data_IF_901093388104
#
_entry.id   IF_901093388104
#
_cell.length_a   1.000
_cell.length_b   1.000
_cell.length_c   1.000
_cell.angle_alpha   90.00
_cell.angle_beta   90.00
_cell.angle_gamma   90.00
#
_symmetry.space_group_name_H-M   'P 1'
#
loop_
_entity.id
_entity.type
_entity.pdbx_description
1 polymer ?
#
# COMPACT_ATOMS: atom_id res chain seq x y z
N UNK A 1 2.82 -45.39 14.61
CA UNK A 1 1.93 -45.35 13.40
C UNK A 1 0.47 -45.01 13.47
N UNK A 2 0.34 -43.93 13.23
CA UNK A 2 -1.20 -43.58 13.40
C UNK A 2 -1.83 -43.47 11.90
N UNK A 3 -2.56 -44.21 11.27
CA UNK A 3 -2.64 -44.67 9.69
C UNK A 3 -4.32 -43.05 9.35
N UNK A 4 -4.04 -42.20 9.96
CA UNK A 4 -5.22 -41.43 9.68
C UNK A 4 -4.85 -39.97 9.78
N UNK A 5 -3.08 -39.72 9.20
CA UNK A 5 -3.17 -38.41 9.25
C UNK A 5 -3.03 -38.09 7.24
N UNK A 6 -4.21 -37.27 7.06
CA UNK A 6 -4.29 -37.32 5.51
C UNK A 6 -3.17 -36.12 5.23
N UNK A 7 -2.28 -36.45 3.96
CA UNK A 7 -1.34 -35.01 3.46
C UNK A 7 -2.21 -34.34 3.17
N UNK A 8 -1.60 -33.47 3.63
CA UNK A 8 -1.72 -31.65 2.70
C UNK A 8 -1.22 -31.91 1.78
N UNK A 9 -2.60 -30.91 1.27
CA UNK A 9 -2.24 -30.85 -0.89
C UNK A 9 -0.88 -30.26 -0.58
N UNK A 10 0.06 -30.68 -1.27
CA UNK A 10 1.70 -29.76 -1.56
C UNK A 10 1.71 -28.73 -2.64
N UNK A 11 0.40 -28.69 -3.42
CA UNK A 11 0.54 -28.05 -4.52
C UNK A 11 0.40 -26.62 -4.46
N UNK A 12 0.48 -26.33 -3.25
CA UNK A 12 0.54 -24.56 -3.47
C UNK A 12 1.51 -23.83 -2.44
N UNK A 13 2.43 -24.85 -1.85
CA UNK A 13 3.37 -24.18 -0.86
C UNK A 13 4.24 -23.30 -2.03
N UNK A 14 4.49 -22.03 -1.89
CA UNK A 14 5.93 -21.28 -2.22
C UNK A 14 7.02 -21.94 -1.72
N UNK A 15 7.91 -21.67 -2.68
CA UNK A 15 9.43 -22.36 -1.84
C UNK A 15 9.30 -21.47 -0.94
N UNK A 16 10.14 -21.97 0.05
CA UNK A 16 10.46 -21.25 1.51
C UNK A 16 12.12 -21.10 1.05
N UNK A 17 12.85 -20.05 0.32
CA UNK A 17 13.91 -19.46 0.87
C UNK A 17 14.86 -19.45 2.22
N UNK A 18 15.76 -19.89 2.93
CA UNK A 18 16.18 -19.47 3.69
C UNK A 18 17.43 -19.10 3.30
N UNK A 19 17.77 -18.24 3.37
CA UNK A 19 19.19 -17.23 3.10
C UNK A 19 20.29 -18.30 4.22
N UNK A 20 21.46 -18.43 3.60
CA UNK A 20 22.27 -18.70 4.46
C UNK A 20 23.14 -17.52 5.17
N UNK A 21 22.68 -17.65 6.42
CA UNK A 21 23.43 -16.29 7.36
C UNK A 21 24.13 -17.22 8.46
N UNK A 22 25.68 -16.75 8.38
CA UNK A 22 26.28 -17.29 9.33
C UNK A 22 26.23 -17.68 10.61
N UNK A 23 25.38 -16.31 10.97
CA UNK A 23 24.66 -16.33 12.85
C UNK A 23 24.04 -17.86 12.81
N UNK A 24 24.03 -18.78 11.99
CA UNK A 24 22.72 -19.92 12.43
C UNK A 24 23.74 -21.37 12.56
N UNK A 25 25.08 -21.03 12.23
CA UNK A 25 26.32 -22.42 12.91
C UNK A 25 26.71 -22.03 13.87
N UNK A 26 26.34 -21.24 14.56
CA UNK A 26 27.21 -21.35 16.10
C UNK A 26 25.92 -21.87 16.92
N UNK A 27 24.77 -22.81 16.88
CA UNK A 27 23.65 -23.14 17.31
C UNK A 27 22.93 -22.93 18.92
N UNK A 28 23.35 -22.07 19.51
CA UNK A 28 22.93 -21.31 20.61
C UNK A 28 22.02 -20.31 20.69
N UNK A 29 21.26 -19.60 19.54
CA UNK A 29 20.36 -18.98 19.88
C UNK A 29 19.49 -18.34 18.47
N UNK A 30 18.24 -19.57 18.41
CA UNK A 30 17.15 -18.68 18.13
C UNK A 30 15.89 -18.40 19.16
N UNK A 31 16.36 -18.19 20.16
CA UNK A 31 15.28 -17.37 21.08
C UNK A 31 15.73 -16.30 21.98
N UNK A 32 16.76 -15.49 21.34
CA UNK A 32 17.28 -14.40 22.50
C UNK A 32 17.73 -13.08 21.62
N UNK A 33 17.68 -13.33 20.21
CA UNK A 33 18.19 -11.83 19.86
C UNK A 33 16.96 -11.63 18.51
N UNK A 34 16.64 -10.82 18.78
CA UNK A 34 15.73 -10.08 17.61
C UNK A 34 16.05 -9.97 15.92
N UNK A 35 17.32 -10.46 15.68
CA UNK A 35 17.96 -9.59 14.30
C UNK A 35 18.57 -10.30 13.73
N UNK A 36 18.75 -12.18 13.75
CA UNK A 36 19.23 -12.31 12.51
C UNK A 36 18.67 -12.10 11.27
N UNK A 37 18.79 -11.71 9.88
CA UNK A 37 18.08 -11.81 9.10
C UNK A 37 16.89 -13.26 8.89
N UNK A 38 18.07 -14.37 8.92
CA UNK A 38 17.35 -15.79 9.22
C UNK A 38 16.66 -16.62 9.93
N UNK A 39 16.30 -15.04 11.13
CA UNK A 39 15.23 -15.84 12.47
C UNK A 39 13.98 -14.95 11.52
N UNK A 40 13.96 -14.26 10.90
CA UNK A 40 12.13 -13.44 10.10
C UNK A 40 11.55 -14.44 9.34
N UNK A 41 12.49 -15.31 8.54
CA UNK A 41 11.90 -16.48 7.56
C UNK A 41 11.04 -17.31 8.54
N UNK A 42 11.79 -18.32 9.55
CA UNK A 42 11.55 -19.06 10.66
C UNK A 42 10.62 -18.39 11.66
N UNK A 43 10.13 -17.52 12.18
CA UNK A 43 9.12 -16.79 12.66
C UNK A 43 7.82 -16.78 12.14
N UNK A 44 8.08 -16.41 10.54
CA UNK A 44 6.83 -16.04 9.61
C UNK A 44 6.87 -17.94 9.08
N UNK A 45 7.86 -18.79 9.01
CA UNK A 45 7.07 -20.29 8.49
C UNK A 45 6.26 -20.51 10.09
N UNK A 46 6.49 -20.77 11.18
CA UNK A 46 5.96 -21.11 12.19
C UNK A 46 4.42 -20.71 12.28
N UNK A 47 4.58 -19.07 12.14
CA UNK A 47 3.17 -18.80 12.01
C UNK A 47 2.15 -19.24 11.35
N UNK A 48 2.82 -19.54 9.87
CA UNK A 48 1.86 -20.30 9.04
C UNK A 48 1.91 -21.47 9.43
N UNK A 49 2.05 -22.65 10.12
CA UNK A 49 1.99 -24.11 10.42
C UNK A 49 1.28 -23.37 11.46
N UNK A 50 0.93 -22.76 12.36
CA UNK A 50 -0.15 -22.57 13.47
C UNK A 50 -0.76 -21.82 13.19
N UNK A 51 -1.01 -21.71 11.89
CA UNK A 51 -2.46 -21.32 11.40
C UNK A 51 -2.64 -19.68 12.11
N UNK A 52 -0.96 -18.84 11.99
CA UNK A 52 -1.11 -17.26 12.83
C UNK A 52 -0.27 -16.44 12.18
N UNK A 53 -0.29 -16.74 10.93
CA UNK A 53 -0.26 -15.53 9.61
C UNK A 53 -0.55 -14.03 9.77
N UNK A 54 -0.41 -13.09 9.73
CA UNK A 54 -1.00 -11.55 9.68
C UNK A 54 -0.25 -10.94 8.71
N UNK A 55 -1.10 -10.72 7.84
CA UNK A 55 -1.33 -9.63 6.63
C UNK A 55 -1.78 -8.46 7.10
N UNK A 56 -1.25 -7.49 5.94
CA UNK A 56 -1.86 -6.14 6.07
C UNK A 56 -2.12 -5.77 4.53
N UNK A 57 -3.21 -5.44 4.53
CA UNK A 57 -4.16 -4.62 3.39
C UNK A 57 -3.68 -2.76 3.37
N UNK A 58 -2.81 -2.35 2.79
CA UNK A 58 -2.52 -0.50 2.54
C UNK A 58 -3.50 -0.34 1.35
N UNK A 59 -4.53 0.46 1.81
CA UNK A 59 -5.51 0.75 0.71
C UNK A 59 -4.68 2.36 -0.26
N UNK A 60 -4.96 2.47 -1.13
CA UNK A 60 -4.88 3.64 -2.11
C UNK A 60 -5.18 5.00 -1.81
N UNK A 61 -4.97 6.18 -1.91
CA UNK A 61 -5.37 7.50 -1.68
C UNK A 61 -4.03 8.39 -1.99
N UNK A 62 -2.97 8.37 -2.80
CA UNK A 62 -2.45 9.65 -3.09
C UNK A 62 -1.44 9.82 -1.62
N UNK A 63 -1.26 11.50 -1.23
CA UNK A 63 -0.70 11.63 0.34
C UNK A 63 -1.43 11.06 1.30
N UNK A 64 -2.60 10.88 1.25
CA UNK A 64 -3.48 10.35 2.33
C UNK A 64 -2.43 9.23 2.68
N UNK A 65 -2.49 7.93 1.92
CA UNK A 65 -1.65 6.73 2.08
C UNK A 65 -0.17 6.68 2.67
N UNK A 66 0.32 8.14 2.80
CA UNK A 66 1.59 8.48 4.00
C UNK A 66 1.10 7.99 5.67
N UNK A 67 -0.24 8.27 5.94
CA UNK A 67 -0.59 7.49 7.03
C UNK A 67 -0.29 6.23 7.17
N UNK A 68 0.11 5.39 5.95
CA UNK A 68 0.20 4.06 6.21
C UNK A 68 1.20 3.78 7.15
N UNK A 69 2.72 4.57 6.96
CA UNK A 69 4.06 5.25 7.86
C UNK A 69 3.68 4.96 9.09
N UNK A 70 2.83 5.42 9.11
CA UNK A 70 2.31 5.73 10.85
C UNK A 70 1.85 4.47 11.32
N UNK A 71 0.94 4.04 10.55
CA UNK A 71 0.31 2.77 11.30
C UNK A 71 1.06 1.93 11.23
N UNK A 72 2.36 1.59 10.08
CA UNK A 72 3.87 0.55 10.18
C UNK A 72 3.96 0.37 11.70
N UNK A 73 4.52 1.98 12.09
CA UNK A 73 5.52 2.59 12.75
C UNK A 73 5.07 2.04 14.11
N UNK A 74 3.44 2.08 14.27
CA UNK A 74 2.86 1.33 16.02
C UNK A 74 2.79 0.21 15.90
N UNK A 75 2.99 -0.67 14.76
CA UNK A 75 2.52 -1.81 14.20
C UNK A 75 4.16 -2.38 15.18
N UNK A 76 5.16 -2.34 14.89
CA UNK A 76 6.51 -2.64 14.98
C UNK A 76 6.51 -2.45 16.12
N UNK A 77 7.10 -0.83 16.62
CA UNK A 77 6.88 -0.28 17.97
C UNK A 77 6.23 -1.08 18.97
N UNK A 78 5.43 -2.25 18.85
CA UNK A 78 4.42 -2.57 19.35
C UNK A 78 4.45 -4.68 19.24
N UNK A 79 5.41 -4.85 18.24
CA UNK A 79 5.74 -6.41 18.12
C UNK A 79 4.93 -6.56 17.19
N UNK A 80 4.12 -6.28 16.65
CA UNK A 80 2.82 -6.99 16.01
C UNK A 80 3.52 -7.27 15.07
N UNK A 81 3.60 -8.85 14.36
CA UNK A 81 3.82 -9.55 13.48
C UNK A 81 3.52 -8.54 12.03
N UNK A 82 4.05 -8.85 10.77
CA UNK A 82 3.46 -8.37 9.21
C UNK A 82 4.06 -9.55 8.62
N UNK A 83 3.32 -10.60 8.19
CA UNK A 83 4.31 -11.75 7.77
C UNK A 83 4.06 -11.33 5.58
N UNK A 84 3.06 -11.05 5.59
CA UNK A 84 2.51 -10.61 4.17
C UNK A 84 2.08 -9.15 3.77
N UNK A 85 2.65 -8.60 2.86
CA UNK A 85 1.36 -7.47 2.94
C UNK A 85 0.87 -7.20 0.95
N UNK A 86 -0.03 -6.59 1.30
CA UNK A 86 -0.73 -5.97 -0.32
C UNK A 86 -1.04 -4.71 -0.43
N UNK A 87 -0.67 -3.79 -1.59
CA UNK A 87 -0.23 -2.35 -1.53
C UNK A 87 -1.16 -2.65 -2.49
N UNK A 88 -2.14 -1.38 -2.84
CA UNK A 88 -2.95 -0.42 -3.92
C UNK A 88 -2.80 0.90 -4.04
N UNK A 89 -1.81 1.25 -4.97
CA UNK A 89 -1.77 2.90 -5.16
C UNK A 89 -0.20 3.24 -4.25
N UNK A 90 -0.39 4.53 -3.88
CA UNK A 90 0.20 4.79 -2.63
C UNK A 90 0.93 4.17 -1.65
N UNK A 91 -0.38 2.80 -1.39
CA UNK A 91 -0.38 1.88 -0.79
C UNK A 91 0.37 0.67 -0.76
N UNK A 92 1.13 0.37 -2.45
CA UNK A 92 2.08 -0.70 -3.21
C UNK A 92 3.14 0.24 -2.63
N UNK A 93 3.19 1.80 -2.81
CA UNK A 93 4.68 1.93 -3.10
C UNK A 93 5.85 1.57 -1.54
N UNK A 94 4.04 2.17 -0.06
CA UNK A 94 5.05 2.08 0.77
C UNK A 94 4.60 0.24 1.12
N UNK A 95 3.92 -0.61 0.68
CA UNK A 95 4.28 -1.92 1.01
C UNK A 95 5.03 -3.10 0.34
N UNK A 96 5.52 -2.42 -0.69
CA UNK A 96 6.71 -3.08 -1.39
C UNK A 96 8.40 -2.73 -0.86
N UNK A 97 8.36 -1.17 0.17
CA UNK A 97 9.49 -0.52 0.54
C UNK A 97 9.68 -1.41 1.96
N UNK A 98 8.34 -1.56 2.47
CA UNK A 98 8.02 -2.21 3.61
C UNK A 98 8.59 -3.82 3.50
N UNK A 99 8.12 -4.67 2.82
CA UNK A 99 8.42 -5.70 1.94
C UNK A 99 10.05 -6.15 1.78
N UNK A 100 10.29 -4.93 1.03
CA UNK A 100 11.80 -5.32 0.75
C UNK A 100 12.82 -5.05 1.79
N UNK A 101 12.31 -4.74 3.25
CA UNK A 101 12.85 -4.74 4.41
C UNK A 101 13.81 -3.15 4.64
N UNK A 102 12.92 -1.93 4.06
CA UNK A 102 13.63 -0.72 4.47
C UNK A 102 12.84 -0.45 5.75
N UNK A 103 13.76 0.22 6.80
CA UNK A 103 13.11 0.62 8.08
C UNK A 103 12.19 1.81 7.79
N UNK A 104 11.26 1.57 8.79
CA UNK A 104 9.85 2.83 8.75
C UNK A 104 10.63 4.05 9.03
N UNK A 105 11.64 4.04 9.69
CA UNK A 105 12.39 5.76 9.57
C UNK A 105 12.92 6.15 8.65
N UNK A 106 13.85 5.83 7.66
CA UNK A 106 13.82 5.53 6.37
C UNK A 106 13.15 6.21 5.21
N UNK A 107 11.71 5.55 5.46
CA UNK A 107 10.87 5.53 4.89
C UNK A 107 9.93 6.97 4.87
N UNK A 108 10.03 6.64 6.51
CA UNK A 108 9.43 8.07 6.97
C UNK A 108 10.27 9.62 6.78
N UNK A 109 11.68 9.63 6.43
CA UNK A 109 12.77 10.76 6.17
C UNK A 109 12.58 10.13 4.44
N UNK A 110 12.22 9.98 3.71
CA UNK A 110 12.05 9.52 2.47
C UNK A 110 10.86 10.34 2.05
N UNK A 111 9.44 9.79 2.60
CA UNK A 111 8.63 10.45 2.33
C UNK A 111 8.24 12.28 2.71
N UNK A 112 9.18 12.72 4.16
CA UNK A 112 9.59 14.52 4.36
C UNK A 112 9.96 15.00 3.01
N UNK A 113 11.67 14.13 2.82
CA UNK A 113 12.12 14.69 1.36
C UNK A 113 10.86 14.55 0.27
N UNK A 114 10.17 13.65 -0.45
CA UNK A 114 9.35 13.69 -1.38
C UNK A 114 8.39 14.96 -1.06
N UNK A 115 8.16 14.98 0.23
CA UNK A 115 6.63 16.35 0.71
C UNK A 115 7.63 17.60 0.67
N UNK A 116 8.66 17.87 0.43
CA UNK A 116 9.61 18.97 0.35
C UNK A 116 9.89 19.66 -1.16
N UNK A 117 10.12 17.84 -2.25
CA UNK A 117 10.24 18.22 -3.50
C UNK A 117 8.87 18.44 -3.92
N UNK A 118 7.71 17.92 -3.57
CA UNK A 118 6.55 17.50 -4.54
C UNK A 118 5.81 19.29 -4.82
N UNK A 119 6.07 20.31 -3.85
CA UNK A 119 6.13 21.74 -4.26
C UNK A 119 6.40 21.79 -5.58
N UNK A 120 7.82 21.37 -5.54
CA UNK A 120 8.59 21.78 -7.55
C UNK A 120 7.87 20.53 -8.18
N UNK A 121 7.86 19.50 -7.99
CA UNK A 121 7.86 18.26 -9.29
C UNK A 121 6.44 18.45 -9.49
N UNK A 122 4.99 19.28 -8.94
CA UNK A 122 3.84 18.86 -9.47
C UNK A 122 3.76 20.49 -10.43
N UNK A 123 4.62 20.90 -10.92
CA UNK A 123 5.04 22.09 -11.80
C UNK A 123 5.84 21.61 -13.46
N UNK A 124 6.29 20.55 -13.32
CA UNK A 124 7.35 20.56 -14.35
C UNK A 124 6.36 19.29 -15.28
N UNK A 125 5.73 18.57 -15.09
CA UNK A 125 5.89 16.71 -15.89
C UNK A 125 4.54 17.05 -16.73
N UNK A 126 4.17 17.76 -17.68
CA UNK A 126 3.19 17.80 -18.47
C UNK A 126 3.62 17.40 -20.28
N UNK A 127 2.69 15.84 -20.35
CA UNK A 127 2.79 15.40 -21.36
C UNK A 127 1.89 15.72 -22.17
N UNK A 128 2.25 16.91 -23.34
CA UNK A 128 0.89 16.90 -23.84
C UNK A 128 0.59 15.68 -25.37
N UNK A 129 1.33 14.80 -24.97
CA UNK A 129 0.93 13.82 -26.26
C UNK A 129 0.56 12.39 -25.75
N UNK A 130 0.48 12.44 -24.15
CA UNK A 130 0.30 11.29 -23.27
C UNK A 130 -1.10 10.91 -22.62
N UNK A 131 -2.03 9.66 -23.11
CA UNK A 131 -3.45 10.05 -22.67
C UNK A 131 -3.56 10.63 -20.71
N UNK A 132 -2.44 10.66 -20.06
CA UNK A 132 -2.45 11.16 -18.97
C UNK A 132 -1.93 12.43 -18.98
N UNK A 133 -1.98 13.47 -17.81
CA UNK A 133 -1.55 14.40 -17.65
C UNK A 133 0.00 14.19 -17.33
N UNK A 134 0.37 13.00 -16.60
CA UNK A 134 1.73 13.16 -16.43
C UNK A 134 2.22 11.54 -17.17
N UNK A 135 3.37 12.02 -17.65
CA UNK A 135 3.75 10.30 -18.13
C UNK A 135 4.48 9.45 -17.08
N UNK A 136 4.64 9.83 -15.60
CA UNK A 136 4.58 9.18 -14.52
C UNK A 136 5.81 8.88 -14.74
N UNK A 137 7.26 9.14 -15.71
CA UNK A 137 8.50 8.50 -15.74
C UNK A 137 9.51 9.27 -14.10
N UNK A 138 8.90 10.52 -13.92
CA UNK A 138 8.99 11.14 -12.45
C UNK A 138 8.92 10.36 -11.51
N UNK A 139 7.69 10.15 -11.29
CA UNK A 139 7.85 9.45 -9.96
C UNK A 139 8.42 8.00 -10.07
N UNK A 140 8.58 7.51 -11.15
CA UNK A 140 9.91 6.37 -11.25
C UNK A 140 11.15 6.74 -10.52
N UNK A 141 11.77 7.51 -10.86
CA UNK A 141 12.66 8.63 -10.79
C UNK A 141 13.19 8.72 -8.93
N UNK A 142 11.40 8.85 -8.31
CA UNK A 142 11.40 9.00 -7.06
C UNK A 142 11.52 7.93 -6.46
N UNK A 143 11.09 7.25 -6.75
CA UNK A 143 10.55 5.07 -6.16
C UNK A 143 11.82 4.59 -6.53
N UNK A 144 12.40 4.62 -7.68
CA UNK A 144 13.92 4.06 -7.44
C UNK A 144 15.20 3.93 -6.57
N UNK A 145 15.03 4.67 -6.31
CA UNK A 145 16.00 4.71 -4.69
C UNK A 145 15.43 3.54 -3.32
N UNK A 146 14.28 4.30 -3.39
CA UNK A 146 13.72 2.98 -2.20
C UNK A 146 13.56 1.79 -2.11
N UNK A 147 14.22 0.80 -3.91
CA UNK A 147 13.85 0.01 -4.17
C UNK A 147 15.41 -0.92 -3.90
N UNK A 148 16.26 -0.23 -3.86
CA UNK A 148 17.72 0.10 -3.55
C UNK A 148 18.19 -1.34 -4.60
N UNK A 149 19.01 -2.40 -4.87
CA UNK A 149 19.44 -3.32 -5.34
C UNK A 149 18.05 -4.24 -5.79
N UNK A 150 17.15 -4.39 -5.26
CA UNK A 150 15.68 -5.27 -5.50
C UNK A 150 14.67 -4.81 -6.36
N UNK A 151 15.09 -5.44 -7.46
CA UNK A 151 13.79 -4.86 -8.58
C UNK A 151 12.62 -6.09 -9.29
N UNK A 152 12.90 -7.17 -7.88
CA UNK A 152 11.63 -8.33 -8.22
C UNK A 152 11.11 -8.67 -7.11
N UNK A 153 9.63 -8.93 -7.36
CA UNK A 153 9.35 -9.56 -6.03
C UNK A 153 9.64 -10.50 -5.56
N UNK A 154 10.81 -11.79 -6.45
CA UNK A 154 11.48 -12.53 -5.50
C UNK A 154 12.36 -12.18 -5.03
N UNK A 155 13.40 -11.08 -5.04
CA UNK A 155 13.84 -10.19 -4.06
C UNK A 155 13.38 -9.97 -2.85
N UNK A 156 12.24 -9.88 -2.68
CA UNK A 156 11.66 -9.42 -1.62
C UNK A 156 11.74 -10.33 -0.27
N UNK A 157 11.62 -9.89 1.07
CA UNK A 157 11.89 -10.14 2.40
C UNK A 157 10.66 -10.56 2.43
N UNK A 158 9.74 -10.01 2.66
CA UNK A 158 8.59 -10.51 2.85
C UNK A 158 7.62 -10.42 1.53
N UNK A 159 6.55 -11.88 1.40
CA UNK A 159 5.52 -11.70 0.37
C UNK A 159 4.53 -10.71 -0.10
N UNK A 160 4.95 -10.05 -0.91
CA UNK A 160 4.12 -8.73 -1.59
C UNK A 160 3.41 -8.88 -2.60
N UNK A 161 1.65 -8.15 -2.63
CA UNK A 161 1.48 -8.05 -4.16
C UNK A 161 0.66 -6.60 -4.04
N UNK A 162 0.74 -6.34 -5.21
CA UNK A 162 0.28 -4.93 -5.73
C UNK A 162 -0.98 -5.07 -6.53
N UNK A 163 -1.99 -4.25 -6.60
CA UNK A 163 -3.39 -4.29 -7.33
C UNK A 163 -3.24 -3.58 -8.09
N UNK A 164 -3.89 -3.90 -9.44
CA UNK A 164 -4.30 -2.79 -10.58
C UNK A 164 -5.46 -3.04 -10.86
N UNK A 165 -5.77 -2.22 -11.65
CA UNK A 165 -7.31 -2.82 -12.91
C UNK A 165 -7.12 -2.76 -14.28
N UNK A 166 -7.44 -3.87 -14.63
CA UNK A 166 -7.71 -3.46 -16.15
C UNK A 166 -8.55 -2.90 -16.68
N UNK A 167 -8.21 -1.86 -17.35
CA UNK A 167 -9.33 -0.69 -17.74
C UNK A 167 -10.28 -1.11 -18.90
N UNK A 168 -9.70 -2.32 -19.87
CA UNK A 168 -10.97 -2.66 -20.85
C UNK A 168 -12.04 -3.83 -20.28
N UNK A 169 -11.16 -4.06 -19.40
CA UNK A 169 -12.21 -5.47 -18.61
C UNK A 169 -12.91 -4.78 -17.35
N UNK A 170 -12.60 -4.48 -16.56
CA UNK A 170 -12.58 -3.53 -14.95
C UNK A 170 -12.43 -4.65 -13.90
N UNK A 171 -11.86 -5.58 -14.50
CA UNK A 171 -10.82 -6.59 -13.24
C UNK A 171 -10.34 -6.44 -12.71
N UNK A 172 -9.93 -6.45 -11.46
CA UNK A 172 -8.56 -6.68 -10.17
C UNK A 172 -7.64 -7.26 -10.94
N UNK A 173 -6.06 -6.75 -11.38
CA UNK A 173 -5.20 -7.63 -11.22
C UNK A 173 -3.98 -7.89 -10.61
N UNK A 174 -3.59 -8.51 -9.91
CA UNK A 174 -3.00 -9.08 -8.80
C UNK A 174 -1.53 -9.71 -9.06
N UNK A 175 -0.48 -8.32 -9.05
CA UNK A 175 0.65 -8.64 -9.52
C UNK A 175 1.68 -8.70 -8.18
N UNK A 176 2.01 -9.90 -8.23
CA UNK A 176 2.98 -10.79 -7.05
C UNK A 176 4.60 -11.35 -7.57
N UNK A 177 4.65 -11.13 -8.65
CA UNK A 177 6.09 -11.78 -9.44
C UNK A 177 6.31 -10.41 -10.55
N UNK A 178 7.91 -11.16 -10.63
CA UNK A 178 8.30 -10.19 -11.78
C UNK A 178 8.54 -8.60 -11.48
N UNK A 179 8.79 -7.87 -12.36
CA UNK A 179 9.35 -6.33 -11.94
C UNK A 179 8.39 -5.56 -10.92
N UNK A 180 9.53 -5.17 -10.02
CA UNK A 180 8.65 -4.22 -8.98
C UNK A 180 8.19 -2.70 -9.93
N UNK A 181 8.98 -2.81 -10.57
CA UNK A 181 9.02 -1.35 -11.07
C UNK A 181 7.67 -1.18 -12.02
N UNK A 182 7.33 -2.05 -13.08
CA UNK A 182 6.47 -2.03 -13.75
C UNK A 182 4.80 -2.42 -12.95
N UNK A 183 4.90 -3.15 -11.91
CA UNK A 183 3.66 -3.10 -10.53
C UNK A 183 3.61 -2.27 -10.52
N UNK A 184 4.46 -1.44 -10.23
CA UNK A 184 4.29 0.10 -9.10
C UNK A 184 3.74 0.98 -10.32
N UNK A 185 4.10 1.07 -11.41
CA UNK A 185 3.70 1.79 -12.42
C UNK A 185 2.42 1.66 -12.46
N UNK A 186 1.87 0.19 -12.53
CA UNK A 186 0.62 0.06 -12.70
C UNK A 186 -0.12 0.55 -11.66
N UNK A 187 -0.10 -0.16 -10.22
CA UNK A 187 -0.71 0.53 -9.36
C UNK A 187 -1.10 1.88 -9.15
N UNK A 188 -0.33 2.55 -9.82
CA UNK A 188 -0.09 3.99 -9.44
C UNK A 188 -0.89 5.02 -10.85
N UNK A 189 -1.59 4.26 -11.44
CA UNK A 189 -2.07 4.66 -12.89
C UNK A 189 -3.56 5.79 -12.45
N UNK A 190 -3.28 6.59 -11.76
CA UNK A 190 -4.29 7.11 -11.53
C UNK A 190 -5.65 7.98 -12.65
N UNK A 191 -6.53 7.27 -12.93
CA UNK A 191 -7.20 7.68 -14.64
C UNK A 191 -6.92 9.40 -14.55
N UNK A 192 -6.90 9.66 -15.79
CA UNK A 192 -6.37 11.51 -16.15
C UNK A 192 -5.41 11.95 -15.49
N UNK A 193 -4.75 11.17 -14.72
CA UNK A 193 -3.57 12.21 -13.82
C UNK A 193 -2.38 11.42 -14.41
N UNK A 194 -2.14 9.72 -14.54
CA UNK A 194 -1.15 9.10 -14.57
C UNK A 194 -1.51 8.76 -15.92
N UNK A 195 -0.52 8.61 -16.93
CA UNK A 195 -0.85 7.84 -17.97
C UNK A 195 -0.88 6.16 -17.88
N UNK A 196 -1.68 5.03 -18.08
CA UNK A 196 -1.44 3.30 -18.34
C UNK A 196 -0.75 3.27 -18.55
N UNK A 197 -0.05 1.92 -18.23
CA UNK A 197 0.71 1.01 -18.82
C UNK A 197 0.52 -0.03 -19.24
N UNK A 198 0.78 -0.94 -20.30
CA UNK A 198 0.56 -2.05 -20.82
C UNK A 198 1.67 -3.31 -20.15
N UNK A 199 0.85 -4.22 -19.74
CA UNK A 199 1.91 -5.32 -18.89
C UNK A 199 0.74 -6.55 -19.44
N UNK A 200 1.29 -7.57 -20.75
CA UNK A 200 1.11 -8.83 -20.82
C UNK A 200 -0.13 -8.62 -21.34
N UNK A 201 -0.33 -8.01 -22.73
CA UNK A 201 -1.42 -7.35 -23.08
C UNK A 201 -2.31 -6.40 -22.95
N UNK A 202 -2.71 -5.87 -21.31
CA UNK A 202 -3.79 -5.87 -20.62
C UNK A 202 -3.33 -4.32 -20.70
N UNK A 203 -4.51 -3.39 -20.68
CA UNK A 203 -3.68 -1.94 -20.40
C UNK A 203 -4.56 -1.72 -18.88
N UNK A 204 -2.97 -1.31 -17.92
CA UNK A 204 -3.49 -1.09 -16.34
C UNK A 204 -3.60 0.44 -15.85
N UNK A 205 -4.21 0.55 -14.95
CA UNK A 205 -4.57 1.62 -14.85
C UNK A 205 -4.22 1.48 -13.04
N UNK A 206 -4.74 2.41 -12.07
CA UNK A 206 -4.80 2.41 -10.48
C UNK A 206 -6.00 1.48 -10.06
N UNK A 207 -5.12 0.02 -8.85
CA UNK A 207 -5.67 -0.49 -8.38
C UNK A 207 -6.79 0.11 -7.49
N UNK A 208 -7.16 1.08 -7.09
CA UNK A 208 -8.22 2.13 -6.67
C UNK A 208 -9.39 1.87 -7.40
N UNK A 209 -9.60 1.75 -8.72
CA UNK A 209 -10.85 1.71 -9.77
C UNK A 209 -11.72 0.69 -8.89
N UNK A 210 -10.76 -0.72 -8.75
CA UNK A 210 -11.66 -2.13 -9.11
C UNK A 210 -11.14 -2.53 -7.41
N UNK A 211 -10.27 -2.08 -6.50
CA UNK A 211 -9.93 -2.64 -5.31
C UNK A 211 -9.16 -1.86 -4.56
N UNK A 212 -9.64 -0.38 -3.91
CA UNK A 212 -8.79 0.51 -3.00
C UNK A 212 -8.17 0.05 -2.11
N UNK A 213 -8.94 -1.42 -1.03
CA UNK A 213 -8.35 -1.78 -0.17
C UNK A 213 -8.55 -3.60 -0.33
N UNK A 214 -7.42 -3.71 -0.49
CA UNK A 214 -7.11 -5.01 -0.70
C UNK A 214 -6.98 -6.64 0.11
N UNK A 215 -8.06 -6.16 1.23
CA UNK A 215 -7.93 -7.30 2.17
C UNK A 215 -8.30 -8.49 2.05
N UNK A 216 -9.72 -9.23 0.37
CA UNK A 216 -9.31 -10.04 -0.49
C UNK A 216 -7.83 -10.79 -0.43
N UNK A 217 -7.29 -10.18 -1.16
CA UNK A 217 -5.97 -10.62 -2.20
C UNK A 217 -5.21 -10.99 -0.74
N UNK A 218 -5.25 -10.22 0.08
CA UNK A 218 -4.41 -10.74 1.51
C UNK A 218 -4.49 -11.99 2.28
N UNK A 219 -5.97 -12.14 2.49
CA UNK A 219 -6.44 -13.68 2.23
C UNK A 219 -5.93 -14.69 1.51
N UNK A 220 -6.32 -14.60 0.25
CA UNK A 220 -5.80 -15.29 -0.84
C UNK A 220 -3.83 -15.38 -0.82
N UNK A 221 -3.63 -14.76 -0.05
CA UNK A 221 -2.17 -15.54 -0.32
C UNK A 221 -2.00 -15.89 1.42
N UNK A 222 -3.52 -16.13 2.27
CA UNK A 222 -3.00 -17.11 3.06
C UNK A 222 -2.92 -16.93 4.44
N UNK A 223 -3.39 -15.40 4.67
CA UNK A 223 -3.32 -14.80 5.91
C UNK A 223 -4.38 -15.33 6.57
N UNK A 224 -4.69 -15.60 8.03
CA UNK A 224 -5.26 -15.96 8.70
C UNK A 224 -5.95 -15.04 9.78
N UNK A 225 -5.12 -13.64 9.84
CA UNK A 225 -5.40 -12.43 10.59
C UNK A 225 -5.31 -11.46 9.16
N UNK A 226 -6.17 -10.85 9.30
CA UNK A 226 -6.06 -9.42 7.93
C UNK A 226 -6.14 -8.39 8.54
N UNK A 227 -5.08 -7.24 8.58
CA UNK A 227 -5.44 -6.01 9.06
C UNK A 227 -5.62 -5.43 7.55
N UNK A 228 -6.45 -4.36 7.09
CA UNK A 228 -7.17 -3.78 6.10
C UNK A 228 -6.80 -2.10 6.90
N UNK A 229 -5.99 -1.19 6.05
CA UNK A 229 -6.18 0.10 6.15
C UNK A 229 -6.47 0.86 5.27
N UNK A 230 -7.82 1.82 5.17
CA UNK A 230 -8.43 2.29 4.57
C UNK A 230 -8.02 4.41 4.75
N UNK A 231 -7.57 4.44 3.98
CA UNK A 231 -6.53 5.68 3.85
C UNK A 231 -7.51 7.27 3.82
N UNK A 232 -8.62 6.47 2.63
CA UNK A 232 -9.58 8.21 1.79
C UNK A 232 -10.40 8.35 2.80
N UNK A 233 -10.45 9.61 3.30
CA UNK A 233 -11.98 10.38 3.89
C UNK A 233 -13.18 10.47 2.94
N UNK A 234 -13.86 10.51 3.64
CA UNK A 234 -14.74 10.78 2.88
C UNK A 234 -15.05 12.55 2.38
N UNK A 235 -15.87 12.98 1.91
CA UNK A 235 -15.51 14.25 1.41
C UNK A 235 -16.51 15.20 2.12
N UNK A 236 -15.84 16.34 2.67
CA UNK A 236 -16.44 17.00 3.08
C UNK A 236 -16.86 18.43 2.33
N UNK A 237 -17.91 18.93 2.82
CA UNK A 237 -18.44 20.00 2.39
C UNK A 237 -17.68 21.29 3.32
N UNK A 238 -17.51 21.88 1.94
CA UNK A 238 -16.60 23.28 2.52
C UNK A 238 -14.99 23.18 2.49
N UNK A 239 -14.35 22.09 2.38
CA UNK A 239 -13.17 21.65 1.69
C UNK A 239 -13.00 22.08 0.80
N UNK A 240 -12.45 23.07 -0.02
CA UNK A 240 -12.39 24.30 -1.24
C UNK A 240 -11.34 22.94 -1.48
N UNK A 241 -11.41 22.47 -2.76
CA UNK A 241 -10.08 22.25 -2.80
C UNK A 241 -9.17 23.03 -3.38
N UNK A 242 -8.29 23.22 -2.99
CA UNK A 242 -6.64 24.05 -2.66
C UNK A 242 -6.19 23.94 -4.32
N UNK A 243 -6.35 22.83 -4.83
CA UNK A 243 -6.00 22.33 -6.42
C UNK A 243 -6.40 23.93 -7.12
N UNK A 244 -7.33 24.08 -7.44
CA UNK A 244 -7.73 25.12 -7.89
C UNK A 244 -6.64 25.87 -8.11
N UNK A 245 -5.85 26.85 -7.28
CA UNK A 245 -4.57 27.49 -7.06
C UNK A 245 -3.32 27.23 -7.97
N UNK A 246 -3.44 26.10 -8.02
CA UNK A 246 -2.15 25.30 -8.52
C UNK A 246 -2.51 25.33 -9.67
N UNK A 247 -3.49 23.96 -9.92
CA UNK A 247 -4.17 23.98 -11.43
C UNK A 247 -4.02 25.81 -12.59
N UNK A 248 -5.05 26.22 -11.48
CA UNK A 248 -5.34 27.99 -12.04
C UNK A 248 -3.65 28.26 -12.58
N UNK A 249 -3.07 28.14 -11.80
CA UNK A 249 -1.29 28.95 -12.40
C UNK A 249 -1.06 28.13 -13.54
N UNK A 250 -0.92 26.98 -13.48
CA UNK A 250 -0.93 25.90 -14.65
C UNK A 250 -1.79 26.17 -16.23
N UNK A 251 -2.79 26.23 -15.84
CA UNK A 251 -3.57 26.31 -17.04
C UNK A 251 -3.80 27.98 -17.56
N UNK A 252 -3.24 28.86 -16.92
CA UNK A 252 -2.65 30.16 -17.54
C UNK A 252 -1.72 29.96 -18.49
N UNK A 253 -1.02 28.82 -18.79
CA UNK A 253 0.51 28.20 -19.80
C UNK A 253 -0.60 27.52 -20.61
N UNK A 254 -1.49 27.27 -20.66
CA UNK A 254 -2.11 25.37 -21.22
C UNK A 254 -3.47 25.95 -21.66
N UNK A 255 -3.46 25.59 -23.26
CA UNK A 255 -4.72 25.77 -23.73
C UNK A 255 -5.77 25.13 -23.38
N UNK A 256 -5.53 24.30 -22.43
CA UNK A 256 -6.71 23.38 -22.06
C UNK A 256 -7.51 24.42 -21.18
N UNK A 257 -8.10 25.05 -21.23
CA UNK A 257 -9.81 26.01 -21.03
C UNK A 257 -10.36 25.20 -20.59
N UNK A 258 -10.67 23.87 -20.83
CA UNK A 258 -11.72 22.59 -20.68
C UNK A 258 -11.31 22.64 -19.34
N UNK A 259 -10.41 22.82 -18.32
CA UNK A 259 -10.19 23.01 -16.87
C UNK A 259 -10.89 24.23 -16.16
N UNK A 260 -11.11 25.16 -16.85
CA UNK A 260 -11.28 26.03 -16.02
C UNK A 260 -13.23 26.42 -15.16
N UNK A 261 -12.92 26.84 -14.55
CA UNK A 261 -14.50 26.90 -13.58
C UNK A 261 -15.23 28.16 -14.19
N UNK A 262 -16.09 27.71 -14.58
CA UNK A 262 -17.44 28.60 -15.17
C UNK A 262 -17.81 28.57 -14.05
N UNK A 263 -18.48 29.91 -13.88
CA UNK A 263 -19.78 30.74 -13.05
C UNK A 263 -20.49 29.43 -11.84
N UNK A 264 -19.39 29.03 -11.11
CA UNK A 264 -19.76 28.48 -9.66
C UNK A 264 -19.82 27.14 -9.35
N UNK A 265 -19.27 26.51 -10.57
CA UNK A 265 -18.99 24.62 -11.10
C UNK A 265 -17.74 24.51 -11.11
N UNK A 266 -18.11 23.53 -10.35
CA UNK A 266 -16.00 22.95 -10.43
C UNK A 266 -16.14 22.01 -11.80
N UNK A 267 -14.81 22.16 -12.31
CA UNK A 267 -14.00 21.95 -13.55
C UNK A 267 -14.07 20.58 -13.87
N UNK A 268 -13.80 20.11 -14.43
CA UNK A 268 -14.23 18.20 -15.38
C UNK A 268 -13.12 17.90 -14.37
N UNK A 269 -12.32 17.77 -14.27
CA UNK A 269 -11.16 17.42 -13.28
C UNK A 269 -11.26 17.23 -11.94
N UNK A 270 -12.27 18.62 -11.06
CA UNK A 270 -12.47 18.72 -9.69
C UNK A 270 -13.24 17.25 -9.68
N UNK A 271 -14.87 17.69 -10.51
CA UNK A 271 -15.41 16.45 -10.38
C UNK A 271 -15.07 14.89 -10.76
N UNK A 272 -14.43 14.43 -11.73
CA UNK A 272 -13.76 13.41 -11.87
C UNK A 272 -12.98 12.92 -10.72
N UNK A 273 -12.19 13.63 -9.74
CA UNK A 273 -11.24 13.51 -8.55
C UNK A 273 -12.24 12.97 -7.56
N UNK A 274 -13.02 14.52 -7.38
CA UNK A 274 -13.75 14.11 -6.12
C UNK A 274 -14.84 12.55 -6.51
N UNK A 275 -15.71 12.51 -7.71
CA UNK A 275 -16.28 10.86 -7.73
C UNK A 275 -15.25 10.06 -7.93
N UNK A 276 -14.03 10.16 -8.03
CA UNK A 276 -13.29 9.12 -7.55
C UNK A 276 -12.76 9.10 -6.18
N UNK A 277 -12.69 9.86 -5.70
CA UNK A 277 -12.50 9.87 -3.72
C UNK A 277 -13.70 9.13 -3.22
N UNK A 278 -14.86 10.28 -3.82
CA UNK A 278 -16.01 9.22 -3.16
C UNK A 278 -16.00 7.65 -3.25
N UNK A 279 -16.13 7.33 -4.74
CA UNK A 279 -16.02 5.65 -5.03
C UNK A 279 -15.09 5.01 -4.00
N UNK A 280 -13.72 5.75 -3.94
CA UNK A 280 -12.73 4.76 -3.73
C UNK A 280 -12.79 4.72 -1.72
N UNK A 281 -14.11 6.05 -1.48
CA UNK A 281 -13.86 5.96 0.29
C UNK A 281 -14.76 4.51 0.25
N UNK A 282 -15.97 4.61 -0.55
CA UNK A 282 -17.27 4.04 -0.45
C UNK A 282 -16.63 1.98 -0.22
N UNK A 283 -16.16 1.95 -1.97
CA UNK A 283 -15.60 0.57 -2.13
C UNK A 283 -14.25 0.19 -1.52
N UNK A 284 -13.72 1.06 -0.73
CA UNK A 284 -12.61 0.88 -0.01
C UNK A 284 -13.09 -0.01 1.47
N UNK A 285 -14.05 0.85 2.04
CA UNK A 285 -15.36 0.62 3.26
C UNK A 285 -15.75 -0.56 3.10
N UNK A 286 -16.08 -1.24 2.10
CA UNK A 286 -17.11 -2.31 1.34
C UNK A 286 -15.43 -3.51 1.34
N UNK A 287 -14.66 -3.12 0.50
CA UNK A 287 -13.62 -4.25 0.44
C UNK A 287 -12.88 -4.34 2.05
N UNK A 288 -12.79 -3.53 2.49
CA UNK A 288 -12.05 -3.69 4.07
C UNK A 288 -13.28 -4.62 5.03
N UNK A 289 -14.22 -5.00 4.81
CA UNK A 289 -15.66 -5.78 5.80
C UNK A 289 -14.36 -7.18 5.57
N UNK A 290 -14.18 -7.62 4.47
CA UNK A 290 -13.26 -8.90 4.97
C UNK A 290 -12.14 -9.25 5.93
N UNK A 291 -11.62 -7.88 6.29
CA UNK A 291 -10.61 -7.92 7.17
C UNK A 291 -11.11 -8.41 8.89
N UNK A 292 -9.95 -8.57 10.01
CA UNK A 292 -10.55 -8.87 11.32
C UNK A 292 -10.07 -7.42 11.89
N UNK A 293 -9.76 -6.47 11.29
CA UNK A 293 -9.19 -5.57 12.35
C UNK A 293 -9.09 -4.18 10.90
N UNK A 294 -9.61 -2.82 11.21
CA UNK A 294 -9.63 -2.21 10.14
C UNK A 294 -9.34 -0.78 10.80
N UNK A 295 -8.29 -0.47 10.14
CA UNK A 295 -7.81 0.79 10.24
C UNK A 295 -8.32 2.19 9.66
N UNK A 296 -9.12 3.29 10.30
CA UNK A 296 -9.30 4.14 9.13
C UNK A 296 -8.84 5.71 9.93
N UNK A 297 -7.89 5.93 9.57
CA UNK A 297 -7.06 7.60 9.82
C UNK A 297 -8.35 8.79 9.46
N UNK A 298 -8.42 9.30 10.49
CA UNK A 298 -9.32 10.71 9.99
C UNK A 298 -8.48 11.38 9.64
N UNK A 299 -8.56 11.20 8.32
CA UNK A 299 -7.45 12.29 7.10
C UNK A 299 -8.19 13.59 6.06
N UNK A 300 -9.97 13.57 6.70
CA UNK A 300 -11.00 14.22 6.37
C UNK A 300 -10.40 16.12 6.06
N UNK A 301 -9.71 16.66 6.61
CA UNK A 301 -8.76 18.19 6.48
C UNK A 301 -7.71 18.08 5.72
N UNK A 302 -7.30 16.89 5.27
CA UNK A 302 -6.42 17.11 3.71
C UNK A 302 -6.50 16.69 2.94
N UNK A 303 -6.06 17.02 1.94
CA UNK A 303 -6.19 16.53 -0.06
C UNK A 303 -5.61 15.60 0.25
N UNK A 304 -5.66 15.25 -1.55
CA UNK A 304 -4.95 13.91 -1.82
C UNK A 304 -3.37 14.53 -2.46
N UNK A 305 -3.07 15.65 -2.47
CA UNK A 305 -2.21 16.30 -3.30
C UNK A 305 -1.11 17.04 -1.88
N UNK A 306 -1.68 16.64 -0.88
CA UNK A 306 -0.83 17.96 0.35
C UNK A 306 0.19 16.88 0.52
N UNK A 307 1.38 16.32 -0.22
CA UNK A 307 2.23 15.42 0.45
C UNK A 307 3.36 16.71 1.17
N UNK A 308 3.46 17.69 1.40
CA UNK A 308 3.91 18.36 2.06
C UNK A 308 3.38 18.32 3.62
N UNK A 309 2.46 18.15 3.95
CA UNK A 309 1.88 17.74 5.16
C UNK A 309 2.32 16.29 5.99
N UNK A 310 3.45 15.57 5.34
CA UNK A 310 3.82 14.30 5.60
C UNK A 310 3.42 13.42 7.32
N UNK A 311 4.22 15.24 7.92
CA UNK A 311 3.97 14.65 9.44
C UNK A 311 2.76 14.69 10.17
N UNK A 312 2.02 15.73 9.40
CA UNK A 312 0.66 15.66 9.79
C UNK A 312 -0.05 14.39 9.87
N UNK A 313 -0.17 13.96 8.17
CA UNK A 313 -0.41 11.80 8.12
C UNK A 313 -0.18 11.57 8.50
N UNK A 314 1.02 11.40 8.24
CA UNK A 314 1.95 10.38 9.68
C UNK A 314 1.07 10.23 11.05
N UNK A 315 0.79 11.25 11.66
CA UNK A 315 0.27 11.23 13.06
C UNK A 315 -0.75 10.78 13.17
N UNK A 316 -1.87 10.86 11.98
CA UNK A 316 -3.22 10.43 12.32
C UNK A 316 -2.99 9.13 12.32
N UNK A 317 -2.34 8.74 11.10
CA UNK A 317 -2.36 7.33 10.95
C UNK A 317 -1.51 6.09 12.52
N UNK A 318 -0.66 6.76 13.36
CA UNK A 318 -0.46 6.53 14.53
C UNK A 318 -1.47 6.27 15.74
N UNK A 319 -2.34 8.00 15.43
CA UNK A 319 -3.17 7.93 16.28
C UNK A 319 -4.82 6.94 16.02
N UNK A 320 -4.81 6.87 14.65
CA UNK A 320 -5.81 5.87 14.70
C UNK A 320 -5.73 4.30 14.95
N UNK A 321 -4.15 3.89 14.65
CA UNK A 321 -3.73 2.25 14.86
C UNK A 321 -3.81 2.52 16.20
N UNK A 322 -3.04 3.49 16.87
CA UNK A 322 -3.17 3.02 18.99
C UNK A 322 -4.72 2.58 19.26
N UNK A 323 -5.32 3.58 18.44
CA UNK A 323 -6.75 3.43 19.12
C UNK A 323 -7.35 1.90 18.87
N UNK A 324 -6.94 1.07 17.85
CA UNK A 324 -7.13 0.25 17.60
C UNK A 324 -6.18 -1.07 17.68
N UNK A 325 -5.38 -0.61 18.77
CA UNK A 325 -4.07 -1.59 19.12
C UNK A 325 -4.52 -2.73 20.29
N UNK A 326 -5.51 -2.34 20.93
CA UNK A 326 -6.36 -3.51 21.87
C UNK A 326 -6.48 -4.33 21.25
N UNK A 327 -7.20 -4.14 20.10
CA UNK A 327 -8.13 -5.35 19.36
C UNK A 327 -7.18 -6.19 18.38
N UNK A 328 -5.91 -5.20 17.75
CA UNK A 328 -4.98 -6.08 17.04
C UNK A 328 -4.49 -6.83 18.41
N UNK A 329 -3.74 -6.60 19.24
CA UNK A 329 -3.57 -7.37 20.22
C UNK A 329 -4.19 -8.42 20.58
N UNK A 330 -5.25 -8.15 20.96
CA UNK A 330 -6.49 -9.44 21.09
C UNK A 330 -7.13 -10.31 20.06
N UNK A 331 -6.83 -10.04 18.79
CA UNK A 331 -6.59 -10.84 17.30
C UNK A 331 -5.49 -11.77 17.36
N UNK A 332 -4.31 -11.10 17.77
CA UNK A 332 -2.96 -11.52 17.36
C UNK A 332 -2.74 -12.62 18.52
N UNK A 333 -2.84 -12.44 20.14
CA UNK A 333 -3.42 -13.07 21.18
C UNK A 333 -4.21 -14.15 21.24
N UNK A 334 -5.32 -13.89 20.52
CA UNK A 334 -6.31 -15.16 20.38
C UNK A 334 -5.94 -16.46 19.67
N UNK A 335 -5.31 -16.46 18.51
CA UNK A 335 -4.85 -16.90 17.81
C UNK A 335 -3.74 -17.88 18.18
N UNK A 336 -2.89 -17.53 19.42
CA UNK A 336 -2.11 -18.19 20.34
C UNK A 336 -2.53 -18.68 21.24
N UNK A 337 -3.98 -18.21 21.87
CA UNK A 337 -4.28 -18.89 22.97
C UNK A 337 -5.46 -19.98 22.91
N UNK A 338 -5.92 -20.01 21.40
CA UNK A 338 -6.85 -21.46 20.66
C UNK A 338 -5.97 -22.35 20.65
N UNK A 339 -4.27 -22.44 20.90
CA UNK A 339 -3.75 -23.70 20.07
C UNK A 339 -3.25 -24.26 21.56
N UNK A 340 -3.12 -23.56 22.90
CA UNK A 340 -3.05 -24.16 24.21
C UNK A 340 -4.16 -24.78 24.43
N UNK A 341 -5.00 -24.90 24.02
CA UNK A 341 -6.42 -25.94 24.71
C UNK A 341 -6.50 -27.07 24.04
N UNK A 342 -5.53 -27.07 22.63
CA UNK A 342 -6.02 -28.78 22.06
C UNK A 342 -4.63 -29.29 22.20
#
# INVERSE_FOLDING_TARGET
YNENSRPLPISSCEPFVLRNDASLMNGALLLATPVAHSAVPLHRLARKVLGQTVGIALGGGAAFGLAHLGVLQVLERNQIPIDLVVGCSMGSMIGIAYAAGFSISDMIEKAHEMGKRSKMIMGIDFSLSAPGVLAGNRLRDLYTPLLGSKQRFEDLVKPCRTVATDIESGERVDIGKGSLEDAYRASIAVPVVISPIKIDGRVLVDGGVSDPVPAEVVRDMGADICIAVNVVPPLKKGVEMKVSQYVRQLAKINPFSFFARDQGFPNLFDITMNSMQTLQHELGNFKAISADVRVNPDLSEFTWIEYYRSEEIIAKGIEATEQMLPLIKKKVGMACEWKKTE
#
